data_IF_812303809165
#
_entry.id   IF_812303809165
#
_cell.length_a   1.000
_cell.length_b   1.000
_cell.length_c   1.000
_cell.angle_alpha   90.00
_cell.angle_beta   90.00
_cell.angle_gamma   90.00
#
_symmetry.space_group_name_H-M   'P 1'
#
loop_
_entity.id
_entity.type
_entity.pdbx_description
1 polymer ?
#
# COMPACT_ATOMS: atom_id res chain seq x y z
N UNK A 1 20.25 -22.64 27.29
CA UNK A 1 19.39 -21.63 28.27
C UNK A 1 20.64 -20.13 28.16
N UNK A 2 20.75 -19.54 27.21
CA UNK A 2 22.36 -18.39 26.85
C UNK A 2 21.00 -17.41 25.71
N UNK A 3 21.33 -15.97 26.54
CA UNK A 3 20.40 -15.13 25.88
C UNK A 3 20.83 -14.33 24.43
N UNK A 4 20.00 -14.62 23.69
CA UNK A 4 20.24 -13.32 22.37
C UNK A 4 20.33 -11.89 22.92
N UNK A 5 21.44 -11.43 22.64
CA UNK A 5 21.76 -9.96 23.03
C UNK A 5 22.83 -9.19 21.79
N UNK A 6 21.69 -8.27 20.94
CA UNK A 6 22.36 -7.55 19.87
C UNK A 6 23.24 -6.42 20.71
N UNK A 7 24.57 -5.85 19.56
CA UNK A 7 25.65 -5.62 19.64
C UNK A 7 24.93 -3.85 20.23
N UNK A 8 24.04 -3.53 20.82
CA UNK A 8 24.01 -2.03 21.75
C UNK A 8 22.78 -2.42 22.71
N UNK A 9 22.78 -3.39 23.33
CA UNK A 9 22.11 -3.83 25.08
C UNK A 9 20.97 -3.34 25.55
N UNK A 10 19.93 -2.67 25.08
CA UNK A 10 18.71 -2.48 25.42
C UNK A 10 18.08 -2.92 24.97
N UNK A 11 17.11 -3.17 25.91
CA UNK A 11 15.70 -4.00 25.54
C UNK A 11 14.50 -2.98 25.03
N UNK A 12 14.22 -3.39 23.50
CA UNK A 12 13.20 -2.20 22.89
C UNK A 12 12.23 -2.10 23.55
N UNK A 13 12.02 -1.02 24.82
CA UNK A 13 10.77 -0.59 25.61
C UNK A 13 10.03 -0.05 24.92
N UNK A 14 8.81 -0.33 25.06
CA UNK A 14 7.52 0.05 24.61
C UNK A 14 7.72 1.78 24.28
N UNK A 15 8.16 2.17 23.24
CA UNK A 15 7.48 3.68 22.73
C UNK A 15 6.00 3.88 22.60
N UNK A 16 5.60 3.81 23.80
CA UNK A 16 4.49 5.16 23.49
C UNK A 16 4.63 6.00 22.91
N UNK A 17 4.37 6.81 21.76
CA UNK A 17 4.45 8.06 21.30
C UNK A 17 3.13 8.57 22.17
N UNK A 18 3.39 10.10 23.19
CA UNK A 18 2.27 10.80 23.52
C UNK A 18 1.60 11.25 22.68
N UNK A 19 0.18 10.86 22.33
CA UNK A 19 -0.83 11.07 21.50
C UNK A 19 -0.80 13.06 21.76
N UNK A 20 0.03 13.60 21.28
CA UNK A 20 -0.28 14.92 21.56
C UNK A 20 0.21 15.45 20.05
N UNK A 21 -1.08 15.21 19.47
CA UNK A 21 -1.59 15.59 18.32
C UNK A 21 -2.96 15.13 17.66
N UNK A 22 -3.52 16.76 17.32
CA UNK A 22 -5.03 16.36 17.07
C UNK A 22 -5.43 14.99 16.74
N UNK A 23 -5.95 13.87 16.71
CA UNK A 23 -6.48 13.22 16.25
C UNK A 23 -8.04 14.07 15.37
N UNK A 24 -7.74 14.49 14.20
CA UNK A 24 -8.99 14.64 13.12
C UNK A 24 -9.40 13.26 12.64
N UNK A 25 -10.29 12.55 14.07
CA UNK A 25 -11.19 11.80 13.27
C UNK A 25 -11.65 11.79 11.86
N UNK A 26 -11.60 10.97 10.57
CA UNK A 26 -12.37 11.39 9.52
C UNK A 26 -14.03 11.35 10.02
N UNK A 27 -14.36 12.65 9.21
CA UNK A 27 -15.81 12.74 9.14
C UNK A 27 -16.58 11.35 8.21
N UNK A 28 -16.06 10.69 7.46
CA UNK A 28 -16.28 9.89 6.97
C UNK A 28 -15.23 8.45 6.95
N UNK A 29 -16.13 7.04 6.88
CA UNK A 29 -14.57 6.10 7.33
C UNK A 29 -14.05 5.89 5.55
N UNK A 30 -13.00 5.44 5.97
CA UNK A 30 -12.23 5.22 4.86
C UNK A 30 -11.81 3.97 4.98
N UNK A 31 -11.10 2.98 3.65
CA UNK A 31 -10.82 1.65 3.55
C UNK A 31 -9.39 2.52 2.66
N UNK A 32 -7.69 2.13 3.49
CA UNK A 32 -6.60 1.64 2.38
C UNK A 32 -6.45 0.22 2.02
N UNK A 33 -6.21 0.35 0.98
CA UNK A 33 -5.41 -1.35 0.68
C UNK A 33 -4.16 -1.48 0.21
N UNK A 34 -3.29 -1.82 0.82
CA UNK A 34 -1.58 -2.10 0.97
C UNK A 34 -1.70 -3.40 -0.15
N UNK A 35 -0.93 -2.60 -1.58
CA UNK A 35 -0.38 -4.11 -2.42
C UNK A 35 1.13 -3.79 -2.60
N UNK A 36 1.76 -4.97 -2.01
CA UNK A 36 3.37 -5.28 -2.04
C UNK A 36 4.10 -6.21 -3.22
N UNK A 37 4.55 -5.44 -3.49
CA UNK A 37 5.52 -5.91 -4.74
C UNK A 37 6.18 -7.47 -4.44
N UNK A 38 7.67 -7.75 -4.86
CA UNK A 38 8.30 -9.02 -4.64
C UNK A 38 8.62 -9.12 -3.41
N UNK A 39 8.65 -10.46 -2.80
CA UNK A 39 9.36 -10.49 -1.76
C UNK A 39 10.63 -11.75 -1.91
N UNK A 40 11.77 -11.23 -1.11
CA UNK A 40 12.89 -12.07 -1.39
C UNK A 40 12.81 -13.08 -0.02
N UNK A 41 12.47 -13.95 -0.38
CA UNK A 41 12.44 -15.86 0.80
C UNK A 41 13.80 -15.36 1.52
N UNK A 42 14.07 -14.81 2.30
CA UNK A 42 15.41 -15.15 3.31
C UNK A 42 15.09 -16.31 4.27
N UNK A 43 15.71 -17.43 3.78
CA UNK A 43 15.82 -18.61 5.06
C UNK A 43 16.25 -17.69 6.14
N UNK A 44 15.77 -17.53 6.93
CA UNK A 44 16.11 -17.48 8.37
C UNK A 44 15.79 -18.93 9.06
N UNK A 45 17.09 -19.12 9.53
CA UNK A 45 17.60 -20.64 10.25
C UNK A 45 16.19 -21.26 10.58
N UNK A 46 16.07 -22.53 9.92
CA UNK A 46 15.20 -23.47 10.13
C UNK A 46 13.98 -23.57 10.29
N UNK A 47 13.43 -21.98 9.95
CA UNK A 47 11.87 -22.35 9.82
C UNK A 47 11.64 -22.01 8.61
N UNK A 48 11.72 -22.72 7.39
CA UNK A 48 10.48 -22.98 6.48
C UNK A 48 9.22 -21.90 6.50
N UNK A 49 9.37 -20.68 6.67
CA UNK A 49 8.21 -19.92 6.40
C UNK A 49 7.53 -20.40 5.28
N UNK A 50 6.62 -21.17 5.27
CA UNK A 50 5.77 -21.35 4.27
C UNK A 50 4.82 -20.18 3.72
N UNK A 51 5.64 -19.69 2.52
CA UNK A 51 5.12 -18.40 2.27
C UNK A 51 4.23 -18.75 1.18
N UNK A 52 2.92 -18.14 2.10
CA UNK A 52 1.48 -18.16 1.38
C UNK A 52 1.73 -16.79 0.50
N UNK A 53 1.59 -17.66 -1.20
CA UNK A 53 1.16 -16.61 -1.55
C UNK A 53 -0.29 -17.30 -2.70
N UNK A 54 -0.99 -16.36 -1.78
CA UNK A 54 -2.17 -16.41 -2.67
C UNK A 54 -2.83 -15.46 -2.76
N UNK A 55 -4.31 -15.29 -3.32
CA UNK A 55 -5.04 -14.29 -3.68
C UNK A 55 -5.53 -13.22 -2.84
N UNK A 56 -5.48 -13.50 -1.82
CA UNK A 56 -5.97 -13.36 0.28
C UNK A 56 -5.61 -12.28 0.09
N UNK A 57 -6.95 -11.63 0.56
CA UNK A 57 -6.66 -10.14 1.70
C UNK A 57 -7.12 -10.25 3.14
N UNK A 58 -6.09 -9.79 3.84
CA UNK A 58 -5.83 -9.59 5.16
C UNK A 58 -5.98 -8.59 6.02
N UNK A 59 -6.19 -8.24 7.39
CA UNK A 59 -6.26 -7.24 7.94
C UNK A 59 -4.82 -6.51 8.85
N UNK A 60 -4.09 -7.58 8.48
CA UNK A 60 -2.55 -6.67 8.94
C UNK A 60 -1.20 -7.37 7.82
N UNK A 61 -0.30 -6.72 7.76
CA UNK A 61 0.75 -6.97 6.99
C UNK A 61 1.04 -8.23 7.86
N UNK A 62 1.50 -9.18 7.05
CA UNK A 62 1.86 -10.64 7.12
C UNK A 62 3.25 -10.64 7.22
N UNK A 63 3.76 -9.88 6.49
CA UNK A 63 5.18 -9.98 5.55
C UNK A 63 6.06 -9.07 6.60
N UNK A 64 5.56 -7.48 7.43
CA UNK A 64 6.18 -6.44 7.27
C UNK A 64 6.65 -5.82 6.96
N UNK A 65 6.34 -6.14 5.37
CA UNK A 65 7.21 -5.49 3.76
C UNK A 65 6.88 -3.60 4.28
N UNK A 66 5.73 -3.34 4.38
CA UNK A 66 5.66 -2.01 4.31
C UNK A 66 6.47 -1.10 5.63
N UNK A 67 7.32 -1.60 6.50
CA UNK A 67 7.89 -1.29 7.66
C UNK A 67 6.71 0.01 8.45
N UNK A 68 7.36 1.29 8.19
CA UNK A 68 6.84 2.55 8.99
C UNK A 68 5.80 3.26 7.89
N UNK A 69 5.83 2.71 6.52
CA UNK A 69 5.45 3.61 5.42
C UNK A 69 3.47 3.67 5.42
N UNK A 70 3.30 2.09 5.49
CA UNK A 70 1.60 1.95 5.82
C UNK A 70 1.39 2.92 7.30
N UNK A 71 2.07 2.99 8.22
CA UNK A 71 1.74 3.95 9.61
C UNK A 71 1.55 4.82 8.97
N UNK A 72 2.41 5.75 8.13
CA UNK A 72 2.13 7.13 7.44
C UNK A 72 1.25 7.44 6.73
N UNK A 73 1.05 6.51 5.89
CA UNK A 73 -0.17 6.93 4.72
C UNK A 73 -1.45 6.83 5.44
N UNK A 74 -1.75 5.61 6.56
CA UNK A 74 -2.81 5.55 7.55
C UNK A 74 -2.96 6.90 8.65
N UNK A 75 -2.03 7.41 8.92
CA UNK A 75 -1.72 8.31 9.30
C UNK A 75 -2.45 9.38 8.81
N UNK A 76 -1.95 10.03 7.51
CA UNK A 76 -2.08 11.02 6.77
C UNK A 76 -3.43 10.93 5.83
N UNK A 77 -3.96 9.93 5.93
CA UNK A 77 -4.84 9.62 5.09
C UNK A 77 -6.43 9.88 5.97
N UNK A 78 -5.99 9.38 7.17
CA UNK A 78 -6.75 9.22 8.97
C UNK A 78 -8.13 7.92 8.47
N UNK A 79 -7.25 6.78 7.48
CA UNK A 79 -8.15 5.61 7.07
C UNK A 79 -8.11 5.02 8.68
N UNK A 80 -9.66 4.48 8.74
CA UNK A 80 -10.06 3.65 9.77
C UNK A 80 -9.74 2.25 9.28
N UNK A 81 -9.62 1.72 8.15
CA UNK A 81 -9.76 0.13 7.79
C UNK A 81 -8.24 -0.12 6.81
N UNK A 82 -7.46 -0.92 7.49
CA UNK A 82 -6.18 -1.23 6.63
C UNK A 82 -6.31 -2.67 5.94
N UNK A 83 -6.19 -2.94 4.82
CA UNK A 83 -5.65 -3.73 3.75
C UNK A 83 -4.91 -4.48 3.68
N UNK A 84 -4.28 -5.89 3.30
CA UNK A 84 -3.04 -5.87 2.80
C UNK A 84 -3.45 -7.13 1.60
N UNK A 85 -2.71 -7.10 0.37
CA UNK A 85 -2.69 -7.52 -0.48
C UNK A 85 -0.91 -8.12 -1.13
N UNK A 86 -1.46 -9.67 -1.46
CA UNK A 86 0.11 -9.56 -1.34
C UNK A 86 0.32 -10.00 -3.41
N UNK A 87 0.99 -8.94 -3.75
CA UNK A 87 1.47 -8.78 -4.87
C UNK A 87 2.42 -9.61 -5.45
N UNK A 88 3.08 -10.33 -4.48
CA UNK A 88 3.76 -11.64 -4.79
C UNK A 88 3.28 -12.90 -5.08
N UNK A 89 2.00 -12.71 -4.88
CA UNK A 89 1.23 -13.85 -5.60
C UNK A 89 0.62 -14.37 -6.38
N UNK A 90 0.29 -14.90 -7.02
CA UNK A 90 1.12 -16.31 -7.56
C UNK A 90 2.67 -16.41 -8.14
N UNK A 91 3.68 -15.26 -7.72
CA UNK A 91 4.74 -15.12 -9.19
C UNK A 91 5.80 -16.52 -9.57
N UNK A 92 5.56 -16.27 -10.56
CA UNK A 92 6.61 -15.97 -11.35
C UNK A 92 6.05 -15.86 -12.75
N UNK A 93 5.78 -14.22 -13.19
CA UNK A 93 5.37 -13.55 -14.26
C UNK A 93 6.48 -12.75 -14.80
N UNK A 94 6.90 -12.65 -16.40
CA UNK A 94 7.91 -11.80 -16.74
C UNK A 94 7.88 -10.18 -16.35
N UNK A 95 9.31 -9.50 -16.48
CA UNK A 95 9.04 -8.27 -17.30
C UNK A 95 8.57 -7.89 -18.33
N UNK A 96 7.29 -8.18 -18.44
CA UNK A 96 6.68 -7.72 -20.03
C UNK A 96 5.52 -7.48 -19.66
N UNK A 97 4.85 -7.24 -20.76
CA UNK A 97 3.19 -7.13 -20.83
C UNK A 97 2.78 -8.32 -20.69
N UNK A 98 2.58 -9.57 -21.02
CA UNK A 98 2.42 -10.50 -20.50
C UNK A 98 2.19 -10.91 -18.89
N UNK A 99 3.57 -10.14 -18.56
CA UNK A 99 3.51 -10.84 -16.96
C UNK A 99 2.84 -9.61 -16.22
N UNK A 100 2.67 -8.30 -17.10
CA UNK A 100 1.89 -7.57 -16.10
C UNK A 100 0.65 -8.03 -16.28
N UNK A 101 -0.44 -8.40 -17.42
CA UNK A 101 -1.56 -8.84 -17.52
C UNK A 101 -1.70 -9.62 -16.49
N UNK A 102 -0.98 -11.02 -16.36
CA UNK A 102 -0.96 -11.97 -15.89
C UNK A 102 -1.34 -11.96 -14.07
N UNK A 103 -0.16 -10.73 -13.49
CA UNK A 103 -0.28 -9.67 -12.16
C UNK A 103 -1.33 -9.21 -11.98
N UNK A 104 -2.12 -8.63 -12.88
CA UNK A 104 -3.64 -7.84 -13.07
C UNK A 104 -4.66 -9.27 -13.00
N UNK A 105 -4.61 -10.12 -13.11
CA UNK A 105 -5.94 -11.39 -13.70
C UNK A 105 -5.53 -11.88 -11.75
N UNK A 106 -4.70 -11.78 -11.04
CA UNK A 106 -4.63 -12.37 -9.45
C UNK A 106 -5.08 -11.20 -8.85
N UNK A 107 -4.82 -9.94 -9.42
CA UNK A 107 -5.21 -8.60 -8.48
C UNK A 107 -6.45 -9.09 -8.80
N UNK A 108 -7.35 -9.06 -9.53
CA UNK A 108 -9.08 -8.95 -9.88
C UNK A 108 -9.28 -10.30 -8.71
N UNK A 109 -8.87 -11.36 -8.65
CA UNK A 109 -9.31 -12.19 -7.54
C UNK A 109 -8.64 -11.95 -6.17
N UNK A 110 -7.64 -11.23 -5.99
CA UNK A 110 -7.59 -10.17 -4.45
C UNK A 110 -8.63 -9.22 -4.45
N UNK A 111 -9.16 -8.84 -5.58
CA UNK A 111 -9.71 -7.49 -5.50
C UNK A 111 -11.88 -8.42 -4.99
N UNK A 112 -11.70 -9.57 -5.37
CA UNK A 112 -13.13 -10.25 -4.76
C UNK A 112 -12.82 -11.54 -3.35
N UNK A 113 -11.62 -11.05 -2.91
CA UNK A 113 -11.22 -11.39 -1.68
C UNK A 113 -11.37 -10.25 -0.20
N UNK A 114 -11.30 -8.92 -1.34
CA UNK A 114 -11.00 -7.71 -0.46
C UNK A 114 -12.88 -7.18 -0.36
N UNK A 115 -13.32 -7.24 -1.13
CA UNK A 115 -14.94 -7.58 -0.85
C UNK A 115 -15.48 -8.46 0.56
N UNK A 116 -15.22 -9.70 -0.61
CA UNK A 116 -15.41 -10.37 0.96
C UNK A 116 -15.22 -9.99 2.42
N UNK A 117 -14.25 -9.29 2.45
CA UNK A 117 -13.43 -8.98 3.78
C UNK A 117 -14.04 -7.86 4.28
N UNK A 118 -14.10 -7.01 3.01
CA UNK A 118 -15.22 -5.23 3.68
C UNK A 118 -16.52 -5.97 3.77
N UNK A 119 -16.88 -6.89 3.23
CA UNK A 119 -19.00 -7.08 3.88
C UNK A 119 -18.68 -7.52 4.90
N UNK A 120 -17.68 -8.34 5.37
CA UNK A 120 -17.31 -9.06 6.66
C UNK A 120 -17.37 -8.14 8.21
N UNK A 121 -16.50 -6.69 7.66
CA UNK A 121 -16.05 -5.80 8.50
C UNK A 121 -17.42 -5.83 9.72
N UNK A 122 -18.75 -5.63 8.93
CA UNK A 122 -19.74 -5.16 10.37
C UNK A 122 -20.42 -6.42 11.13
N UNK A 123 -19.50 -8.09 10.79
CA UNK A 123 -20.01 -8.50 11.38
C UNK A 123 -19.02 -9.19 12.25
N UNK A 124 -17.60 -8.95 12.08
CA UNK A 124 -16.09 -9.39 12.79
C UNK A 124 -15.33 -8.65 13.32
N UNK A 125 -15.09 -9.75 14.82
CA UNK A 125 -14.56 -8.88 15.66
C UNK A 125 -13.35 -8.79 15.14
N UNK A 126 -12.72 -8.01 14.10
CA UNK A 126 -11.52 -7.50 13.69
C UNK A 126 -10.52 -7.19 14.48
N UNK A 127 -9.41 -7.26 14.85
CA UNK A 127 -8.44 -6.44 15.92
C UNK A 127 -7.50 -6.16 14.95
N UNK A 128 -6.45 -5.01 15.35
CA UNK A 128 -5.11 -4.68 14.40
C UNK A 128 -4.12 -5.65 14.87
N UNK A 129 -2.86 -4.88 15.02
CA UNK A 129 -1.81 -5.59 14.91
C UNK A 129 -1.57 -5.46 16.49
N UNK A 130 -2.33 -4.67 17.24
CA UNK A 130 -2.48 -4.59 18.91
C UNK A 130 -3.43 -5.73 19.69
N UNK A 131 -4.31 -5.81 18.73
CA UNK A 131 -5.10 -6.82 19.32
C UNK A 131 -6.41 -5.86 19.99
N UNK A 132 -6.52 -5.11 19.32
CA UNK A 132 -7.82 -3.35 19.87
C UNK A 132 -8.51 -4.24 18.72
N UNK A 133 -9.96 -4.09 19.12
CA UNK A 133 -11.35 -4.09 18.15
C UNK A 133 -11.35 -3.45 17.42
N UNK A 134 -11.29 -3.57 15.93
CA UNK A 134 -11.28 -2.46 14.83
C UNK A 134 -13.17 -1.69 15.14
N UNK A 135 -12.98 -0.83 15.18
CA UNK A 135 -14.51 -1.03 15.93
C UNK A 135 -15.15 0.31 14.88
N UNK A 136 -16.33 -0.05 13.55
CA UNK A 136 -16.50 0.94 12.82
C UNK A 136 -17.69 1.52 13.90
N UNK A 137 -17.60 2.69 13.58
CA UNK A 137 -18.60 4.08 14.11
C UNK A 137 -18.84 3.62 15.25
N UNK A 138 -17.97 4.29 17.10
CA UNK A 138 -18.54 3.85 18.25
C UNK A 138 -18.80 3.75 18.67
N UNK A 139 -20.70 4.37 18.21
CA UNK A 139 -22.19 4.29 18.31
C UNK A 139 -23.37 3.99 17.46
N UNK A 140 -22.74 2.45 16.49
CA UNK A 140 -23.55 2.30 15.92
C UNK A 140 -23.89 2.60 14.49
N UNK A 141 -23.47 3.85 13.76
CA UNK A 141 -23.75 4.03 12.40
C UNK A 141 -23.56 3.13 11.40
N UNK A 142 -23.47 2.12 11.76
CA UNK A 142 -22.96 0.93 10.74
C UNK A 142 -24.33 0.65 10.12
N UNK A 143 -25.32 0.71 10.13
CA UNK A 143 -26.97 1.00 9.30
C UNK A 143 -26.80 2.32 8.69
N UNK A 144 -25.72 2.81 8.95
CA UNK A 144 -25.82 4.51 7.80
C UNK A 144 -25.28 4.44 6.65
N UNK A 145 -23.98 3.57 6.62
CA UNK A 145 -23.27 3.78 5.34
C UNK A 145 -22.96 2.39 4.67
N UNK A 146 -23.30 2.31 3.02
CA UNK A 146 -23.14 1.46 2.45
C UNK A 146 -21.52 0.86 2.24
N UNK A 147 -21.41 -0.24 2.23
CA UNK A 147 -19.88 -0.24 2.36
C UNK A 147 -19.46 0.11 1.01
N UNK A 148 -20.13 -0.08 -0.25
CA UNK A 148 -20.09 0.00 -1.40
C UNK A 148 -19.69 1.72 -1.75
N UNK A 149 -20.34 2.41 -0.91
CA UNK A 149 -20.03 4.13 -0.81
C UNK A 149 -18.42 4.52 0.10
N UNK A 150 -18.14 3.54 0.61
CA UNK A 150 -16.87 3.67 1.49
C UNK A 150 -15.57 3.68 0.17
N UNK A 151 -15.01 5.08 0.30
CA UNK A 151 -13.80 5.90 -0.45
C UNK A 151 -12.32 4.46 0.07
N UNK A 152 -12.19 3.80 -1.22
CA UNK A 152 -10.58 3.28 -1.09
C UNK A 152 -9.43 3.35 -1.67
N UNK A 153 -8.61 3.92 -0.40
CA UNK A 153 -7.19 4.74 -0.93
C UNK A 153 -6.17 3.43 -1.32
N UNK A 154 -5.78 3.09 -2.80
CA UNK A 154 -4.75 2.09 -2.89
C UNK A 154 -3.00 2.38 -2.94
N UNK A 155 -2.63 1.94 -2.11
CA UNK A 155 -1.12 1.92 -2.04
C UNK A 155 -0.22 0.89 -2.66
N UNK A 156 0.42 1.01 -3.66
CA UNK A 156 1.10 -0.38 -4.17
C UNK A 156 2.46 0.22 -4.72
N UNK A 157 3.06 -1.02 -4.40
CA UNK A 157 4.71 -0.90 -4.30
C UNK A 157 5.46 -1.85 -5.89
N UNK A 158 6.05 -1.69 -6.64
CA UNK A 158 6.60 -2.46 -7.31
C UNK A 158 5.78 -3.01 -8.46
N UNK A 159 6.08 -4.76 -8.74
CA UNK A 159 5.14 -5.37 -9.24
C UNK A 159 3.82 -5.55 -8.91
N UNK A 160 3.48 -5.00 -7.54
CA UNK A 160 2.16 -4.70 -6.99
C UNK A 160 0.86 -3.40 -7.81
N UNK A 161 1.84 -2.79 -8.46
CA UNK A 161 1.22 -1.63 -9.24
C UNK A 161 0.18 -2.74 -10.87
N UNK A 162 0.66 -3.73 -11.09
CA UNK A 162 -0.72 -4.47 -12.22
C UNK A 162 -1.69 -5.23 -10.82
N UNK A 163 -1.06 -6.12 -10.31
CA UNK A 163 -2.35 -6.20 -8.93
C UNK A 163 -3.63 -5.27 -8.53
N UNK A 164 -2.86 -4.38 -8.35
CA UNK A 164 -3.51 -2.93 -7.81
C UNK A 164 -4.75 -2.95 -8.76
N UNK A 165 -3.92 -2.52 -9.63
CA UNK A 165 -5.04 -2.19 -10.61
C UNK A 165 -6.53 -3.42 -11.22
N UNK A 166 -6.06 -4.26 -11.18
CA UNK A 166 -6.92 -5.81 -11.34
C UNK A 166 -7.75 -5.79 -10.09
N UNK A 167 -7.55 -5.51 -8.77
CA UNK A 167 -8.26 -5.74 -7.67
C UNK A 167 -9.18 -3.54 -7.86
N UNK A 168 -8.77 -2.57 -8.32
CA UNK A 168 -9.29 -1.82 -8.63
C UNK A 168 -10.57 -1.86 -9.68
N UNK A 169 -10.22 -2.75 -10.56
CA UNK A 169 -11.25 -2.79 -11.85
C UNK A 169 -12.35 -3.62 -10.85
N UNK A 170 -12.12 -4.80 -10.06
CA UNK A 170 -13.11 -6.04 -9.85
C UNK A 170 -13.93 -4.68 -9.07
N UNK A 171 -13.83 -4.17 -8.10
CA UNK A 171 -13.83 -3.33 -6.88
C UNK A 171 -15.07 -2.12 -7.56
N UNK A 172 -14.36 -1.49 -8.89
CA UNK A 172 -15.29 -0.69 -9.06
C UNK A 172 -16.75 -1.46 -10.19
N UNK A 173 -16.50 -2.43 -10.60
CA UNK A 173 -17.42 -3.41 -11.59
C UNK A 173 -18.65 -3.92 -10.55
N UNK A 174 -18.09 -4.57 -9.10
CA UNK A 174 -18.67 -4.62 -7.86
C UNK A 174 -19.53 -3.17 -7.48
N UNK A 175 -19.77 -2.48 -7.79
CA UNK A 175 -20.05 -0.77 -7.53
C UNK A 175 -19.57 -0.46 -6.37
N UNK A 176 -18.00 -0.41 -5.86
CA UNK A 176 -17.04 -0.10 -4.89
C UNK A 176 -16.81 0.87 -5.35
N UNK A 177 -16.32 1.89 -4.22
CA UNK A 177 -15.69 2.97 -4.69
C UNK A 177 -14.01 3.20 -4.61
N UNK A 178 -13.15 2.56 -5.18
CA UNK A 178 -12.26 3.03 -5.80
C UNK A 178 -11.44 3.91 -5.59
N UNK A 179 -11.45 5.26 -5.00
CA UNK A 179 -10.92 6.37 -5.58
C UNK A 179 -9.58 7.21 -5.62
N UNK A 180 -8.47 6.62 -5.25
CA UNK A 180 -7.24 6.64 -5.30
C UNK A 180 -6.07 5.77 -5.73
N UNK A 181 -5.06 5.79 -5.91
CA UNK A 181 -3.91 5.25 -6.39
C UNK A 181 -3.04 5.94 -5.45
N UNK A 182 -2.12 5.47 -5.33
CA UNK A 182 -0.49 5.87 -4.68
C UNK A 182 0.73 4.98 -5.18
N UNK A 183 1.18 5.29 -6.58
CA UNK A 183 1.99 3.97 -6.51
C UNK A 183 3.48 4.21 -6.35
N UNK A 184 4.26 3.39 -5.77
CA UNK A 184 5.76 3.76 -5.41
C UNK A 184 6.68 2.64 -6.10
N UNK A 185 7.48 3.41 -6.93
CA UNK A 185 8.52 2.10 -7.75
C UNK A 185 7.88 1.30 -8.65
N UNK A 186 6.77 1.42 -9.24
CA UNK A 186 6.00 0.87 -10.11
C UNK A 186 6.52 0.06 -11.07
N UNK A 187 6.44 -1.31 -11.04
CA UNK A 187 7.06 -2.12 -12.21
C UNK A 187 6.40 -2.35 -13.60
N UNK A 188 6.66 -2.13 -15.03
CA UNK A 188 5.90 -1.69 -16.51
C UNK A 188 4.74 -0.76 -15.92
N UNK A 189 5.28 0.38 -15.49
CA UNK A 189 3.86 1.17 -15.32
C UNK A 189 3.19 1.94 -16.80
N UNK A 190 3.95 1.67 -17.46
CA UNK A 190 4.00 1.65 -19.09
C UNK A 190 2.60 1.00 -19.65
N UNK A 191 2.42 0.22 -18.72
CA UNK A 191 1.58 -1.29 -19.80
C UNK A 191 0.29 -1.49 -19.03
N UNK A 192 0.10 -0.36 -17.97
CA UNK A 192 -1.20 -0.18 -17.49
C UNK A 192 -2.00 1.16 -17.75
N UNK A 193 -2.81 1.76 -17.71
CA UNK A 193 -3.18 3.14 -17.68
C UNK A 193 -3.84 3.26 -16.17
N UNK A 194 -3.76 4.70 -15.70
CA UNK A 194 -4.69 4.39 -14.82
C UNK A 194 -6.30 4.40 -15.15
N UNK A 195 -7.03 3.76 -14.42
CA UNK A 195 -8.84 3.78 -14.78
C UNK A 195 -9.04 5.30 -14.78
N UNK A 196 -10.03 5.48 -15.56
CA UNK A 196 -11.10 6.50 -15.54
C UNK A 196 -12.07 6.81 -14.71
N UNK A 197 -11.98 5.89 -13.33
CA UNK A 197 -13.03 6.36 -12.35
C UNK A 197 -12.06 6.45 -11.36
N UNK A 198 -10.80 6.24 -11.22
CA UNK A 198 -9.91 6.69 -10.30
C UNK A 198 -10.03 8.24 -10.10
N UNK A 199 -10.52 8.80 -8.97
CA UNK A 199 -10.42 10.48 -8.96
C UNK A 199 -8.51 11.30 -8.70
N UNK A 200 -7.76 10.62 -8.40
CA UNK A 200 -6.62 10.92 -7.79
C UNK A 200 -5.89 9.97 -7.64
N UNK A 201 -4.79 9.68 -8.68
CA UNK A 201 -3.73 9.37 -8.70
C UNK A 201 -2.13 10.00 -8.55
N UNK A 202 -0.89 9.25 -8.26
CA UNK A 202 0.11 9.48 -8.01
C UNK A 202 1.18 8.57 -8.27
N UNK A 203 1.99 8.31 -9.15
CA UNK A 203 3.59 8.00 -9.04
C UNK A 203 4.62 8.44 -8.02
N UNK A 204 5.13 7.67 -7.71
CA UNK A 204 6.91 8.32 -7.31
C UNK A 204 7.61 7.08 -7.19
N UNK A 205 8.67 7.59 -7.86
CA UNK A 205 10.39 6.82 -8.77
C UNK A 205 10.81 7.56 -8.83
N UNK A 206 12.12 7.25 -9.48
CA UNK A 206 13.28 7.79 -10.09
C UNK A 206 13.27 8.42 -11.28
N UNK A 207 14.00 9.31 -11.47
CA UNK A 207 12.88 10.65 -12.49
C UNK A 207 14.01 10.11 -13.87
N UNK A 208 13.78 10.60 -15.45
CA UNK A 208 14.78 10.15 -16.40
C UNK A 208 15.56 10.50 -16.83
N UNK A 209 15.86 12.45 -15.99
CA UNK A 209 16.93 13.08 -15.52
C UNK A 209 18.31 12.75 -14.55
N UNK A 210 17.78 11.22 -13.84
CA UNK A 210 19.14 11.13 -13.01
C UNK A 210 19.66 10.24 -13.63
N UNK A 211 21.27 10.50 -13.16
CA UNK A 211 21.97 9.56 -13.81
C UNK A 211 21.99 8.05 -13.74
N UNK A 212 22.41 7.66 -14.44
CA UNK A 212 21.83 5.70 -14.98
C UNK A 212 22.05 5.16 -13.65
N UNK A 213 23.06 5.85 -12.51
CA UNK A 213 23.82 5.10 -11.23
C UNK A 213 22.49 5.50 -10.09
N UNK A 214 21.94 6.13 -10.34
CA UNK A 214 21.02 6.83 -9.01
C UNK A 214 19.07 6.42 -10.04
N UNK A 215 19.35 5.77 -11.01
CA UNK A 215 18.07 5.18 -11.33
C UNK A 215 18.06 3.64 -10.75
N UNK A 216 16.44 3.50 -10.73
CA UNK A 216 16.18 2.09 -9.84
C UNK A 216 16.23 0.93 -11.11
N UNK A 217 16.71 0.09 -10.66
CA UNK A 217 17.29 -0.87 -11.89
C UNK A 217 16.60 -2.63 -11.55
N UNK A 218 16.09 -2.03 -10.48
CA UNK A 218 15.01 -3.15 -10.42
C UNK A 218 13.56 -3.69 -11.20
N UNK A 219 12.79 -2.05 -10.79
CA UNK A 219 11.99 -1.24 -11.88
C UNK A 219 12.23 0.05 -12.67
N UNK A 220 12.86 -0.21 -13.71
CA UNK A 220 12.97 1.21 -14.66
C UNK A 220 11.53 1.71 -14.63
N UNK A 221 11.85 2.97 -14.31
CA UNK A 221 10.62 3.77 -14.07
C UNK A 221 10.38 4.62 -15.36
N UNK A 222 9.20 4.45 -15.89
CA UNK A 222 8.23 5.35 -16.67
C UNK A 222 7.31 6.22 -16.03
N UNK A 223 6.56 6.60 -17.06
CA UNK A 223 5.35 7.15 -16.52
C UNK A 223 4.34 6.50 -16.56
N UNK A 224 3.38 6.17 -15.81
CA UNK A 224 1.98 5.94 -15.97
C UNK A 224 1.48 6.46 -16.68
N UNK A 225 0.47 6.22 -17.75
CA UNK A 225 -0.65 6.41 -18.50
C UNK A 225 -1.32 7.07 -18.01
N UNK A 226 -2.16 8.23 -17.77
CA UNK A 226 -3.17 8.79 -17.47
C UNK A 226 -3.08 9.22 -15.81
N UNK A 227 -1.61 9.16 -15.28
CA UNK A 227 -1.41 9.81 -13.88
C UNK A 227 -1.56 10.60 -13.81
N UNK A 228 -2.07 11.56 -12.88
CA UNK A 228 -2.52 12.71 -12.41
C UNK A 228 -1.19 13.63 -11.85
N UNK A 229 0.09 12.61 -10.65
CA UNK A 229 0.85 13.48 -10.29
C UNK A 229 2.20 11.91 -10.79
N UNK A 230 3.23 12.69 -11.52
CA UNK A 230 4.43 11.86 -11.43
C UNK A 230 5.94 12.29 -10.86
N UNK A 231 6.14 11.75 -9.84
CA UNK A 231 6.94 13.02 -9.00
C UNK A 231 8.28 12.10 -8.22
N UNK A 232 9.18 12.65 -8.74
CA UNK A 232 10.55 11.76 -8.56
C UNK A 232 10.93 12.19 -7.27
N UNK A 233 11.98 11.25 -6.93
CA UNK A 233 13.04 11.23 -5.76
C UNK A 233 13.58 12.51 -5.57
N UNK A 234 13.80 13.27 -4.41
CA UNK A 234 14.51 14.62 -4.39
C UNK A 234 16.04 14.19 -4.40
N UNK A 235 16.81 15.11 -4.36
CA UNK A 235 18.33 14.64 -4.15
C UNK A 235 18.37 14.54 -2.89
N UNK A 236 18.23 15.23 -1.75
CA UNK A 236 18.00 14.73 -0.60
C UNK A 236 18.03 13.55 -0.14
N UNK A 237 17.31 13.02 -1.11
CA UNK A 237 17.04 11.39 -0.54
C UNK A 237 17.86 10.01 -1.29
N UNK A 238 18.33 9.27 -0.72
CA UNK A 238 19.19 8.07 -1.59
C UNK A 238 18.14 7.54 -2.51
N UNK A 239 19.41 7.53 -3.78
CA UNK A 239 19.01 7.18 -5.14
C UNK A 239 19.96 6.31 -5.55
N UNK A 240 19.53 5.19 -5.98
CA UNK A 240 20.35 4.02 -7.00
C UNK A 240 19.89 2.87 -6.93
N UNK A 241 20.29 1.89 -8.03
CA UNK A 241 19.75 0.64 -8.24
C UNK A 241 18.96 -0.11 -7.28
N UNK A 242 19.19 0.03 -5.86
CA UNK A 242 18.37 -0.74 -4.69
C UNK A 242 17.72 0.40 -3.83
N UNK A 243 18.19 1.69 -3.86
CA UNK A 243 17.11 2.23 -3.11
C UNK A 243 16.20 3.18 -3.67
N UNK A 244 16.10 3.13 -4.71
CA UNK A 244 14.91 3.70 -5.05
C UNK A 244 14.05 3.16 -5.72
N UNK A 245 14.17 1.67 -5.76
CA UNK A 245 13.45 0.53 -5.40
C UNK A 245 12.99 0.30 -3.77
N UNK A 246 13.57 0.71 -3.02
CA UNK A 246 13.03 0.29 -1.52
C UNK A 246 12.05 1.20 -1.50
N UNK A 247 10.73 0.36 -0.44
CA UNK A 247 9.29 1.16 -0.21
C UNK A 247 10.00 1.81 0.87
N UNK A 248 11.35 1.71 1.63
CA UNK A 248 11.50 2.20 3.11
C UNK A 248 11.90 3.80 2.52
N UNK A 249 12.51 4.17 1.16
CA UNK A 249 12.75 5.45 0.89
C UNK A 249 12.19 5.81 0.36
N UNK A 250 10.42 5.69 0.68
CA UNK A 250 9.36 6.65 0.20
C UNK A 250 8.92 7.41 1.73
N UNK A 251 9.96 7.65 2.37
CA UNK A 251 9.45 8.53 3.90
C UNK A 251 8.93 9.78 3.22
N UNK A 252 9.75 10.42 2.15
CA UNK A 252 9.73 11.72 1.85
C UNK A 252 8.25 12.31 1.09
N UNK A 253 7.44 11.36 0.88
CA UNK A 253 6.55 11.85 0.10
C UNK A 253 5.43 12.31 1.02
N UNK A 254 5.80 12.23 2.42
CA UNK A 254 4.59 13.08 3.31
C UNK A 254 5.43 14.08 4.07
N UNK A 255 6.71 14.99 3.40
CA UNK A 255 7.19 16.00 3.50
C UNK A 255 6.58 17.03 1.96
N UNK A 256 6.13 16.74 0.95
CA UNK A 256 5.33 17.42 0.22
C UNK A 256 4.68 17.92 0.86
N UNK A 257 4.54 19.17 0.70
CA UNK A 257 3.72 20.74 1.08
C UNK A 257 2.27 20.34 0.20
N UNK A 258 1.21 21.06 0.89
CA UNK A 258 -0.38 21.15 0.30
C UNK A 258 -0.16 21.63 -0.71
N UNK A 259 -1.46 21.40 -1.43
CA UNK A 259 -1.27 22.25 -2.60
C UNK A 259 -0.18 21.64 -3.89
N UNK A 260 0.96 20.60 -3.66
CA UNK A 260 2.10 20.54 -4.13
C UNK A 260 1.57 19.30 -5.16
N UNK A 261 1.33 19.41 -6.27
CA UNK A 261 1.36 18.06 -6.97
C UNK A 261 2.12 16.30 -6.48
N UNK A 262 1.38 15.53 -5.87
CA UNK A 262 2.20 14.10 -5.36
C UNK A 262 1.86 14.59 -3.93
N UNK A 263 1.32 15.31 -3.07
CA UNK A 263 0.73 15.21 -2.00
C UNK A 263 -0.66 14.44 -1.53
N UNK A 264 0.33 13.79 -0.63
CA UNK A 264 -0.42 12.86 -0.15
C UNK A 264 -1.90 13.64 0.89
N UNK A 265 -3.18 13.78 0.29
CA UNK A 265 -4.05 14.41 0.91
C UNK A 265 -4.66 13.31 1.48
N UNK A 266 -5.14 14.32 3.06
CA UNK A 266 -5.70 13.73 3.87
C UNK A 266 -7.29 13.50 3.98
N UNK A 267 -7.97 13.10 4.33
CA UNK A 267 -9.69 12.62 4.33
C UNK A 267 -9.66 13.37 5.21
N UNK A 268 -10.98 13.62 4.91
CA UNK A 268 -12.16 14.87 6.14
C UNK A 268 -11.52 16.21 6.22
N UNK A 269 -10.64 17.04 5.90
CA UNK A 269 -10.04 18.11 5.96
C UNK A 269 -10.63 19.05 4.90
N UNK A 270 -11.86 19.42 4.60
CA UNK A 270 -11.69 20.66 3.90
C UNK A 270 -11.33 22.47 4.65
#
# INVERSE_FOLDING_TARGET
>A
MIPNRDLYGMPRSIRTIPSAGISVKPKVPAIIIFVNGFRLAFPVENVIREIRRDDQVVSYDINDYWGDIDDKFQTRLGDQFSFYADGDAPAITAKNALGFEARKQHGRKAGFSLISQINQINRSPIKDRAGRKIIWGENGDLDLYDPKTIPIDIVCHSMGFAYALGMAEVLYESGYNPERIYALAPENPGAGPIPGFVSESAQYGSGPDDPWYQQDWIAPQERIPGVDANIYIPPSVPKGPYASHSVANYGWIFNIRKGIRGYVKPRGVN
#
